data_IF_525431443173
#
_entry.id   IF_525431443173
#
_cell.length_a   1.000
_cell.length_b   1.000
_cell.length_c   1.000
_cell.angle_alpha   90.00
_cell.angle_beta   90.00
_cell.angle_gamma   90.00
#
_symmetry.space_group_name_H-M   'P 1'
#
loop_
_entity.id
_entity.type
_entity.pdbx_description
1 polymer ?
#
# COMPACT_ATOMS: atom_id res chain seq x y z
N UNK A 1 -1.98 56.24 53.03
CA UNK A 1 -2.54 56.63 51.52
C UNK A 1 -2.23 55.11 50.69
N UNK A 2 -3.10 54.68 50.32
CA UNK A 2 -3.12 53.29 49.86
C UNK A 2 -4.16 53.19 48.55
N UNK A 3 -3.22 52.97 47.28
CA UNK A 3 -3.55 52.97 45.85
C UNK A 3 -4.20 51.57 45.35
N UNK A 4 -5.34 51.37 45.25
CA UNK A 4 -5.82 50.32 44.45
C UNK A 4 -5.32 50.36 43.07
N UNK A 5 -4.79 49.16 42.87
CA UNK A 5 -5.03 49.22 41.18
C UNK A 5 -6.08 48.28 40.89
N UNK A 6 -6.85 48.77 39.71
CA UNK A 6 -8.03 47.88 39.53
C UNK A 6 -7.56 47.20 37.99
N UNK A 7 -7.32 45.95 38.19
CA UNK A 7 -7.01 44.91 37.08
C UNK A 7 -8.26 44.70 36.06
N UNK A 8 -8.24 45.34 35.24
CA UNK A 8 -9.13 45.21 33.64
C UNK A 8 -9.21 43.86 32.94
N UNK A 9 -9.84 42.80 33.21
CA UNK A 9 -9.47 41.44 32.16
C UNK A 9 -10.41 41.96 31.13
N UNK A 10 -9.56 41.77 29.92
CA UNK A 10 -10.14 41.80 29.17
C UNK A 10 -9.97 39.93 28.42
N UNK A 11 -11.51 39.43 28.29
CA UNK A 11 -11.91 38.39 27.56
C UNK A 11 -11.87 38.49 26.58
N UNK A 12 -10.64 37.89 25.50
CA UNK A 12 -10.88 37.41 24.24
C UNK A 12 -11.91 36.36 24.06
N UNK A 13 -12.55 36.48 23.50
CA UNK A 13 -13.48 35.31 22.76
C UNK A 13 -12.98 35.30 21.29
N UNK A 14 -11.67 33.68 21.58
CA UNK A 14 -11.56 32.92 20.32
C UNK A 14 -12.75 32.60 19.44
N UNK A 15 -12.68 33.15 18.31
CA UNK A 15 -13.84 32.50 17.64
C UNK A 15 -13.34 31.43 16.97
N UNK A 16 -12.80 29.87 17.07
CA UNK A 16 -12.74 28.61 16.64
C UNK A 16 -14.05 28.63 15.21
N UNK A 17 -13.24 29.21 14.21
CA UNK A 17 -13.75 28.47 12.83
C UNK A 17 -13.81 27.38 12.26
N UNK A 18 -14.59 26.47 12.49
CA UNK A 18 -14.90 24.98 12.28
C UNK A 18 -14.85 25.22 10.99
N UNK A 19 -13.59 24.88 10.14
CA UNK A 19 -13.45 24.85 8.62
C UNK A 19 -14.38 23.15 8.36
N UNK A 20 -15.02 23.02 7.57
CA UNK A 20 -15.51 21.98 6.72
C UNK A 20 -14.39 20.87 6.22
N UNK A 21 -14.31 19.96 6.72
CA UNK A 21 -13.42 18.72 6.53
C UNK A 21 -14.17 18.73 5.18
N UNK A 22 -13.21 18.72 3.78
CA UNK A 22 -13.90 18.68 2.67
C UNK A 22 -13.80 16.99 2.84
N UNK A 23 -14.94 17.00 1.97
CA UNK A 23 -15.17 15.12 1.65
C UNK A 23 -14.90 14.48 0.35
N UNK A 24 -14.50 13.30 0.48
CA UNK A 24 -13.78 12.11 -0.22
C UNK A 24 -13.69 13.13 -2.13
N UNK A 25 -12.46 14.08 -2.40
CA UNK A 25 -13.16 14.28 -4.00
C UNK A 25 -13.68 12.75 -5.07
N UNK A 26 -14.95 13.49 -5.56
CA UNK A 26 -15.35 12.76 -6.42
C UNK A 26 -14.24 12.44 -7.12
N UNK A 27 -14.07 10.84 -7.64
CA UNK A 27 -13.29 10.70 -9.07
C UNK A 27 -13.62 11.07 -10.46
N UNK A 28 -12.37 11.94 -10.55
CA UNK A 28 -13.03 12.74 -12.03
C UNK A 28 -12.59 11.48 -13.44
N UNK A 29 -12.13 10.47 -13.16
CA UNK A 29 -11.75 9.19 -14.35
C UNK A 29 -12.02 7.86 -13.56
N UNK A 30 -11.33 6.66 -15.22
CA UNK A 30 -11.06 5.84 -13.98
C UNK A 30 -10.18 5.65 -14.73
N UNK A 31 -9.17 5.00 -14.25
CA UNK A 31 -7.57 4.47 -14.24
C UNK A 31 -7.44 2.84 -15.36
N UNK A 32 -6.68 3.71 -16.69
CA UNK A 32 -7.27 2.56 -17.68
C UNK A 32 -6.25 1.22 -17.21
N UNK A 33 -6.62 -0.35 -17.62
CA UNK A 33 -6.22 -1.24 -17.43
C UNK A 33 -7.56 -3.13 -17.38
N UNK A 34 -6.68 -3.82 -17.37
CA UNK A 34 -7.75 -5.26 -17.53
C UNK A 34 -8.56 -5.52 -16.38
N UNK A 35 -9.85 -6.06 -16.35
CA UNK A 35 -10.71 -6.23 -15.41
C UNK A 35 -10.90 -7.60 -15.47
N UNK A 36 -11.41 -8.10 -14.44
CA UNK A 36 -12.52 -9.71 -14.69
C UNK A 36 -11.27 -10.22 -14.64
N UNK A 37 -11.77 -11.36 -15.52
CA UNK A 37 -11.36 -13.17 -16.19
C UNK A 37 -9.87 -12.32 -16.99
N UNK A 38 -9.61 -10.87 -18.17
CA UNK A 38 -8.67 -10.72 -18.10
C UNK A 38 -7.77 -9.95 -17.23
N UNK A 39 -8.28 -9.17 -16.49
CA UNK A 39 -7.19 -9.09 -15.43
C UNK A 39 -6.32 -10.37 -14.65
N UNK A 40 -7.53 -11.32 -14.38
CA UNK A 40 -7.10 -12.26 -13.46
C UNK A 40 -6.51 -13.29 -14.54
N UNK A 41 -6.17 -13.40 -15.97
CA UNK A 41 -5.47 -13.68 -16.99
C UNK A 41 -4.38 -13.16 -16.86
N UNK A 42 -4.12 -11.87 -17.09
CA UNK A 42 -3.20 -11.28 -17.14
C UNK A 42 -2.23 -11.21 -15.83
N UNK A 43 -2.84 -11.49 -14.63
CA UNK A 43 -1.77 -11.53 -13.07
C UNK A 43 -1.48 -13.23 -13.72
N UNK A 44 -1.94 -13.79 -14.29
CA UNK A 44 -1.19 -15.36 -14.61
C UNK A 44 -1.56 -16.27 -13.13
N UNK A 45 -0.72 -17.25 -13.52
CA UNK A 45 -0.69 -18.11 -12.23
C UNK A 45 -0.29 -17.99 -11.12
N UNK A 46 0.90 -17.07 -11.27
CA UNK A 46 0.98 -16.42 -9.86
C UNK A 46 0.24 -15.92 -9.48
N UNK A 47 -0.55 -15.26 -9.61
CA UNK A 47 -1.82 -15.12 -8.45
C UNK A 47 -2.22 -16.17 -7.61
N UNK A 48 -2.88 -17.17 -8.80
CA UNK A 48 -3.42 -18.28 -8.19
C UNK A 48 -1.79 -18.97 -7.08
N UNK A 49 -0.97 -18.49 -7.52
CA UNK A 49 0.11 -19.52 -6.85
C UNK A 49 0.46 -18.82 -5.34
N UNK A 50 -0.04 -16.95 -5.39
CA UNK A 50 0.13 -16.57 -4.22
C UNK A 50 -0.92 -17.29 -3.32
N UNK A 51 -2.40 -17.45 -4.12
CA UNK A 51 -3.67 -17.76 -3.23
C UNK A 51 -3.24 -18.73 -2.23
N UNK A 52 -2.44 -19.66 -3.36
CA UNK A 52 -2.18 -20.93 -2.62
C UNK A 52 -1.04 -21.08 -1.63
N UNK A 53 0.12 -20.12 -2.01
CA UNK A 53 0.93 -20.16 -1.18
C UNK A 53 0.49 -19.40 0.54
N UNK A 54 -0.59 -18.51 0.64
CA UNK A 54 -1.23 -18.01 1.29
C UNK A 54 -1.54 -19.21 2.45
N UNK A 55 -2.29 -19.84 1.47
CA UNK A 55 -3.34 -20.95 2.25
C UNK A 55 -2.50 -22.33 2.58
N UNK A 56 -1.27 -22.56 2.00
CA UNK A 56 -0.30 -23.83 2.32
C UNK A 56 1.12 -23.24 3.04
N UNK A 57 1.78 -23.91 3.84
CA UNK A 57 2.94 -23.56 4.18
C UNK A 57 4.20 -24.43 3.44
N UNK A 58 3.78 -23.57 1.94
CA UNK A 58 5.13 -24.28 1.30
C UNK A 58 6.44 -24.13 1.59
N UNK A 59 7.44 -24.63 0.78
CA UNK A 59 8.99 -24.52 0.33
C UNK A 59 8.93 -23.39 -0.18
N UNK A 60 7.86 -22.45 -0.52
CA UNK A 60 8.65 -21.15 -1.00
C UNK A 60 8.28 -20.15 0.48
N UNK A 61 9.10 -19.62 0.66
CA UNK A 61 9.26 -18.36 1.84
C UNK A 61 8.47 -17.28 1.10
N UNK A 62 7.47 -17.07 2.41
CA UNK A 62 6.83 -15.63 2.43
C UNK A 62 7.26 -15.14 3.63
N UNK A 63 7.19 -13.66 3.36
CA UNK A 63 7.90 -12.43 4.01
C UNK A 63 7.41 -11.74 4.16
N UNK A 64 7.38 -10.63 4.75
CA UNK A 64 6.88 -9.18 4.82
C UNK A 64 7.44 -8.38 5.77
N UNK A 65 7.37 -7.45 5.71
CA UNK A 65 7.71 -5.96 6.47
C UNK A 65 7.15 -4.43 6.47
N UNK A 66 7.10 -3.66 7.03
CA UNK A 66 6.14 -2.69 6.92
C UNK A 66 5.26 -2.06 7.96
N UNK A 67 4.50 -0.97 7.81
CA UNK A 67 3.56 -0.51 8.97
C UNK A 67 2.05 -2.01 8.79
N UNK A 68 1.67 -1.89 9.76
CA UNK A 68 0.39 -2.77 10.12
C UNK A 68 -0.55 -1.93 10.58
N UNK A 69 -1.76 -1.27 9.67
CA UNK A 69 -3.12 -0.40 10.31
C UNK A 69 -3.80 -1.22 11.15
N UNK A 70 -4.28 -1.33 12.33
CA UNK A 70 -4.72 -1.65 13.99
C UNK A 70 -6.21 -1.91 13.20
N UNK A 71 -6.71 -3.00 13.27
CA UNK A 71 -8.42 -3.09 13.41
C UNK A 71 -9.22 -2.40 14.53
N UNK A 72 -8.86 -1.73 15.68
CA UNK A 72 -8.82 -1.09 16.71
C UNK A 72 -9.39 0.46 16.66
N UNK A 73 -8.46 0.76 15.42
CA UNK A 73 -8.30 2.08 15.05
C UNK A 73 -9.97 2.40 14.54
N UNK A 74 -10.79 1.72 14.07
CA UNK A 74 -11.75 1.66 13.43
C UNK A 74 -11.58 2.83 11.70
N UNK A 75 -10.43 2.60 11.17
CA UNK A 75 -10.08 3.37 10.20
C UNK A 75 -11.25 3.00 8.97
N UNK A 76 -11.51 4.04 8.35
CA UNK A 76 -12.71 3.46 7.10
C UNK A 76 -12.21 4.38 5.89
N UNK A 77 -10.35 4.23 5.69
CA UNK A 77 -9.42 4.58 4.40
C UNK A 77 -8.15 4.56 4.84
N UNK A 78 -7.15 4.28 3.59
CA UNK A 78 -6.20 4.58 3.58
C UNK A 78 -5.88 5.36 2.59
N UNK A 79 -4.26 6.14 2.68
CA UNK A 79 -3.29 7.13 1.59
C UNK A 79 -2.23 6.79 2.15
N UNK A 80 -1.61 6.54 0.90
CA UNK A 80 -0.33 6.23 0.67
C UNK A 80 0.30 6.23 -0.18
N UNK A 81 1.94 7.10 -0.70
CA UNK A 81 2.77 7.02 -1.63
C UNK A 81 3.78 6.10 -1.89
N UNK A 82 3.49 5.09 -2.57
CA UNK A 82 4.35 4.29 -3.16
C UNK A 82 5.55 4.20 -4.66
N UNK A 83 6.18 3.57 -4.11
CA UNK A 83 7.15 3.61 -5.75
C UNK A 83 7.52 2.82 -6.27
N UNK A 84 7.77 2.93 -7.70
CA UNK A 84 7.95 1.79 -8.57
C UNK A 84 9.24 1.59 -8.99
N UNK A 85 9.41 0.52 -9.82
CA UNK A 85 10.52 -0.10 -10.26
C UNK A 85 10.68 -0.97 -11.69
N UNK A 86 10.14 0.31 -12.83
CA UNK A 86 9.62 0.16 -13.82
C UNK A 86 10.56 -1.28 -14.89
N UNK A 87 11.88 -1.53 -14.44
CA UNK A 87 13.00 -1.79 -15.46
C UNK A 87 13.35 -3.33 -14.18
N UNK A 88 12.47 -3.34 -13.13
CA UNK A 88 12.81 -4.78 -12.67
C UNK A 88 12.53 -5.81 -13.04
N UNK A 89 13.06 -6.66 -13.13
CA UNK A 89 12.68 -8.33 -14.28
C UNK A 89 13.23 -9.14 -13.19
N UNK A 90 12.44 -10.39 -12.60
CA UNK A 90 12.81 -11.43 -11.91
C UNK A 90 13.19 -12.56 -13.23
N UNK A 91 13.98 -13.07 -12.89
CA UNK A 91 14.57 -14.44 -13.80
C UNK A 91 14.34 -15.67 -13.29
N UNK A 92 13.81 -15.96 -12.32
CA UNK A 92 12.98 -17.22 -11.47
C UNK A 92 11.58 -17.07 -11.51
N UNK A 93 10.57 -17.85 -12.71
CA UNK A 93 9.42 -17.37 -12.87
C UNK A 93 8.33 -17.84 -11.44
N UNK A 94 9.11 -18.12 -10.66
CA UNK A 94 8.40 -18.84 -9.42
C UNK A 94 8.22 -17.54 -8.31
N UNK A 95 9.61 -16.61 -8.50
CA UNK A 95 9.12 -15.33 -7.62
C UNK A 95 8.51 -14.13 -8.12
N UNK A 96 7.98 -13.49 -6.95
CA UNK A 96 7.13 -12.40 -7.16
C UNK A 96 7.49 -11.28 -5.65
N UNK A 97 7.66 -10.49 -6.26
CA UNK A 97 7.91 -9.12 -5.64
C UNK A 97 6.97 -8.52 -5.38
N UNK A 98 5.87 -8.88 -4.63
CA UNK A 98 4.95 -7.71 -3.76
C UNK A 98 5.13 -6.38 -2.81
N UNK A 99 6.04 -4.79 -3.94
CA UNK A 99 6.46 -3.88 -3.16
C UNK A 99 5.85 -2.85 -3.79
N UNK A 100 5.63 -1.69 -3.13
CA UNK A 100 4.73 -1.70 -1.65
C UNK A 100 3.79 -3.06 -2.30
N UNK A 101 2.88 -3.16 -1.19
CA UNK A 101 1.41 -3.47 -1.11
C UNK A 101 0.64 -2.61 0.45
N UNK A 102 -0.71 -2.60 -0.55
CA UNK A 102 -1.60 -1.75 0.42
C UNK A 102 -2.98 -2.70 0.95
N UNK A 103 -3.65 -2.24 1.49
CA UNK A 103 -4.81 -2.78 2.31
C UNK A 103 -5.32 -2.19 3.81
N UNK A 104 -6.75 -1.19 3.59
CA UNK A 104 -6.73 -0.54 5.15
C UNK A 104 -7.29 -1.76 6.11
N UNK A 105 -7.36 -1.39 6.54
CA UNK A 105 -7.99 -2.31 8.23
C UNK A 105 -9.85 -2.00 7.98
N UNK A 106 -10.18 -2.94 8.68
CA UNK A 106 -11.49 -2.38 8.66
C UNK A 106 -12.08 -3.16 7.86
N UNK A 107 -11.45 -4.57 7.48
CA UNK A 107 -11.63 -5.78 6.47
C UNK A 107 -12.65 -5.19 4.84
N UNK A 108 -11.48 -4.39 4.57
CA UNK A 108 -11.51 -4.16 3.25
C UNK A 108 -11.75 -4.91 2.64
N UNK A 109 -12.30 -4.82 1.39
CA UNK A 109 -12.83 -4.88 -0.08
C UNK A 109 -11.29 -5.67 -0.99
N UNK A 110 -10.64 -4.54 -0.86
CA UNK A 110 -9.28 -4.30 -1.78
C UNK A 110 -8.36 -4.58 -1.29
N UNK A 111 -7.57 -4.65 -1.90
CA UNK A 111 -5.94 -4.61 -1.74
C UNK A 111 -4.90 -3.94 -2.82
N UNK A 112 -4.18 -3.25 -2.75
CA UNK A 112 -3.46 -2.53 -4.04
C UNK A 112 -2.05 -2.93 -3.98
N UNK A 113 -1.69 -3.63 -4.87
CA UNK A 113 -0.05 -3.82 -4.91
C UNK A 113 0.52 -3.96 -6.36
N UNK A 114 1.98 -3.70 -5.86
CA UNK A 114 2.94 -3.01 -6.84
C UNK A 114 3.31 -4.42 -6.99
N UNK A 115 3.27 -5.40 -8.31
CA UNK A 115 3.89 -6.41 -8.83
C UNK A 115 4.58 -6.32 -9.74
N UNK A 116 5.80 -7.58 -9.22
CA UNK A 116 7.21 -7.67 -9.87
C UNK A 116 7.42 -9.05 -10.30
N UNK A 117 7.19 -9.66 -11.58
CA UNK A 117 7.62 -10.94 -11.41
C UNK A 117 6.91 -11.42 -12.55
N UNK A 118 6.43 -12.55 -13.05
CA UNK A 118 5.62 -12.92 -14.47
C UNK A 118 6.37 -12.83 -16.05
N UNK A 119 7.76 -12.77 -16.02
CA UNK A 119 8.14 -12.34 -17.19
C UNK A 119 8.11 -11.28 -17.63
N UNK A 120 7.22 -10.16 -16.89
CA UNK A 120 6.51 -8.86 -17.54
C UNK A 120 6.69 -8.08 -17.24
N UNK A 121 6.79 -6.57 -17.58
CA UNK A 121 7.23 -5.30 -16.81
C UNK A 121 6.21 -5.26 -15.56
N UNK A 122 6.63 -4.34 -14.32
CA UNK A 122 5.90 -4.06 -13.42
C UNK A 122 4.34 -4.02 -13.80
N UNK A 123 3.83 -4.15 -12.60
CA UNK A 123 2.01 -3.72 -12.79
C UNK A 123 1.78 -3.13 -11.42
N UNK A 124 0.64 -2.61 -11.45
CA UNK A 124 -0.42 -2.53 -10.34
C UNK A 124 -1.67 -3.11 -10.44
N UNK A 125 -2.03 -3.83 -9.65
CA UNK A 125 -3.31 -4.86 -9.42
C UNK A 125 -4.16 -4.49 -8.22
N UNK A 126 -5.55 -4.23 -8.40
CA UNK A 126 -6.01 -4.40 -7.23
C UNK A 126 -6.62 -6.28 -7.01
N UNK A 127 -6.61 -6.30 -5.94
CA UNK A 127 -7.21 -7.57 -5.05
C UNK A 127 -8.41 -7.81 -5.14
N UNK A 128 -9.13 -8.36 -5.43
CA UNK A 128 -10.71 -8.65 -4.60
C UNK A 128 -10.54 -9.58 -3.60
N UNK A 129 -10.57 -9.52 -2.68
CA UNK A 129 -11.18 -10.29 -1.32
C UNK A 129 -12.15 -10.77 -1.15
N UNK A 130 -13.56 -9.64 -1.36
CA UNK A 130 -14.76 -9.72 -0.68
C UNK A 130 -15.66 -10.84 -2.12
N UNK A 131 -14.83 -11.26 -2.91
CA UNK A 131 -16.28 -11.70 -3.94
C UNK A 131 -14.89 -12.80 -4.53
N UNK A 132 -13.97 -12.53 -5.71
CA UNK A 132 -13.22 -13.40 -6.31
C UNK A 132 -12.02 -14.10 -5.83
N UNK A 133 -10.99 -13.32 -4.82
CA UNK A 133 -10.17 -13.84 -3.95
C UNK A 133 -8.89 -13.90 -5.07
N UNK A 134 -8.90 -12.87 -6.26
CA UNK A 134 -8.06 -12.96 -6.79
C UNK A 134 -8.25 -11.09 -7.76
N UNK A 135 -6.80 -10.95 -8.46
CA UNK A 135 -6.63 -9.71 -9.18
C UNK A 135 -7.74 -9.25 -9.98
N UNK A 136 -8.55 -8.56 -9.56
CA UNK A 136 -9.67 -8.14 -10.14
C UNK A 136 -9.51 -6.50 -11.59
N UNK A 137 -8.42 -6.21 -11.72
CA UNK A 137 -8.03 -4.81 -11.77
C UNK A 137 -6.31 -5.36 -12.11
N UNK A 138 -5.61 -4.83 -13.47
CA UNK A 138 -4.24 -4.84 -13.84
C UNK A 138 -4.02 -3.83 -14.37
N UNK A 139 -2.84 -2.91 -13.99
CA UNK A 139 -2.82 -1.96 -14.71
C UNK A 139 -1.43 -2.03 -15.36
N UNK A 140 -0.37 -1.61 -16.68
CA UNK A 140 0.87 -1.86 -16.50
C UNK A 140 1.66 -1.17 -16.30
N UNK A 141 2.62 -0.87 -15.69
CA UNK A 141 2.99 0.69 -15.71
C UNK A 141 4.70 0.89 -16.50
N UNK A 142 3.52 0.92 -17.95
CA UNK A 142 4.38 1.19 -18.42
C UNK A 142 4.26 3.06 -19.01
N UNK A 143 4.97 3.76 -19.78
CA UNK A 143 5.13 5.17 -20.24
C UNK A 143 4.12 6.18 -19.95
N UNK A 144 2.78 5.48 -20.25
CA UNK A 144 1.79 5.90 -20.03
C UNK A 144 1.07 6.34 -18.64
N UNK A 145 1.07 5.31 -18.02
CA UNK A 145 1.21 5.09 -16.51
C UNK A 145 1.90 5.88 -15.83
N UNK A 146 3.36 5.86 -16.03
CA UNK A 146 4.29 6.51 -15.22
C UNK A 146 4.16 8.02 -15.92
N UNK A 147 3.58 8.56 -16.57
CA UNK A 147 3.32 9.68 -17.43
C UNK A 147 2.11 10.17 -16.06
N UNK A 148 1.13 9.57 -16.19
CA UNK A 148 -0.21 10.19 -15.71
C UNK A 148 -0.35 10.18 -14.01
N UNK A 149 0.33 9.16 -13.69
CA UNK A 149 -0.08 8.55 -12.00
C UNK A 149 1.40 9.01 -11.36
N UNK A 150 2.73 8.53 -11.97
CA UNK A 150 3.77 8.71 -11.09
C UNK A 150 4.39 10.74 -11.08
N UNK A 151 4.55 10.59 -9.74
CA UNK A 151 5.80 11.37 -9.55
C UNK A 151 7.47 11.25 -8.93
N UNK A 152 8.52 12.60 -8.93
CA UNK A 152 9.34 11.85 -8.11
C UNK A 152 9.47 12.26 -6.76
N UNK A 153 8.99 10.84 -5.93
CA UNK A 153 9.72 11.59 -4.25
C UNK A 153 10.58 10.31 -4.50
N UNK A 154 11.65 10.95 -3.68
CA UNK A 154 12.81 10.38 -2.81
C UNK A 154 13.94 9.88 -4.03
N UNK A 155 13.55 10.74 -5.38
CA UNK A 155 14.66 10.11 -6.38
C UNK A 155 14.06 9.54 -6.84
N UNK A 156 12.76 8.07 -7.03
CA UNK A 156 12.28 7.40 -7.74
C UNK A 156 10.29 7.92 -8.19
N UNK A 157 10.36 7.56 -9.20
CA UNK A 157 8.96 7.29 -9.64
C UNK A 157 8.09 6.50 -8.77
N UNK A 158 6.69 7.34 -8.03
CA UNK A 158 5.93 7.05 -6.88
C UNK A 158 4.80 7.43 -7.07
N UNK A 159 3.88 6.53 -7.26
CA UNK A 159 2.27 6.59 -7.04
C UNK A 159 1.39 6.97 -5.66
N UNK A 160 0.66 7.66 -5.86
CA UNK A 160 -0.22 7.76 -4.57
C UNK A 160 -1.58 7.14 -4.90
N UNK A 161 -1.61 5.98 -4.10
CA UNK A 161 -2.83 4.93 -3.88
C UNK A 161 -4.09 5.77 -2.32
N UNK A 162 -5.33 5.89 -2.86
CA UNK A 162 -6.20 5.72 -1.49
C UNK A 162 -7.07 4.99 -1.93
N UNK A 163 -7.42 4.53 -0.71
CA UNK A 163 -8.73 3.46 -0.40
C UNK A 163 -9.68 3.74 0.71
N UNK A 164 -11.08 4.04 0.17
CA UNK A 164 -12.23 4.78 1.36
C UNK A 164 -12.85 3.80 1.56
N UNK A 165 -13.67 3.61 2.47
CA UNK A 165 -15.11 2.42 2.17
C UNK A 165 -15.88 3.65 2.45
N UNK A 166 -16.53 3.75 0.94
CA UNK A 166 -17.83 4.82 0.42
C UNK A 166 -18.84 4.28 1.20
N UNK A 167 -19.26 2.78 1.15
CA UNK A 167 -20.74 2.43 2.13
C UNK A 167 -20.02 1.73 3.43
N UNK A 168 -20.62 2.13 4.35
CA UNK A 168 -20.66 0.98 5.87
C UNK A 168 -21.42 0.09 5.78
N UNK A 169 -22.96 0.16 4.83
CA UNK A 169 -24.14 -0.90 4.97
C UNK A 169 -23.29 -1.69 3.38
N UNK A 170 -22.95 -3.27 3.62
CA UNK A 170 -22.62 -3.67 2.40
C UNK A 170 -21.17 -3.76 2.36
N UNK A 171 -20.62 -3.22 3.05
CA UNK A 171 -18.77 -3.09 3.34
C UNK A 171 -18.41 -2.12 1.65
N UNK A 172 -18.64 -1.38 1.36
CA UNK A 172 -18.02 -1.05 0.25
C UNK A 172 -16.95 -0.23 0.13
N UNK A 173 -15.76 -0.59 -1.18
CA UNK A 173 -14.60 0.02 -0.68
C UNK A 173 -14.53 0.50 -2.10
N UNK A 174 -13.88 1.89 -2.35
CA UNK A 174 -13.44 2.33 -3.46
C UNK A 174 -11.58 2.33 -3.64
N UNK A 175 -10.88 1.81 -4.04
CA UNK A 175 -9.16 2.38 -4.55
C UNK A 175 -9.14 3.67 -5.42
N UNK A 176 -8.37 4.16 -5.41
CA UNK A 176 -8.12 5.09 -6.69
C UNK A 176 -6.62 5.30 -6.57
N UNK A 177 -6.46 6.07 -8.02
CA UNK A 177 -4.73 6.54 -8.08
C UNK A 177 -5.09 8.39 -8.06
N UNK A 178 -4.01 8.58 -7.47
CA UNK A 178 -3.69 10.33 -8.18
C UNK A 178 -3.45 10.38 -9.24
N UNK A 179 -3.74 11.50 -9.91
CA UNK A 179 -3.55 11.72 -11.14
C UNK A 179 -3.01 12.93 -11.08
N UNK A 180 -2.03 12.76 -11.13
CA UNK A 180 -0.57 13.90 -11.10
C UNK A 180 -0.55 14.88 -12.08
N UNK A 181 -1.84 14.36 -13.23
CA UNK A 181 -1.70 15.48 -14.71
C UNK A 181 -2.68 16.55 -14.24
N UNK A 182 -3.68 15.67 -13.75
CA UNK A 182 -5.28 16.77 -13.47
C UNK A 182 -5.33 17.00 -12.05
N UNK A 183 -4.58 16.76 -11.45
CA UNK A 183 -5.00 16.89 -9.65
C UNK A 183 -6.09 15.91 -9.18
N UNK A 184 -6.47 15.06 -9.59
CA UNK A 184 -7.39 14.27 -9.60
C UNK A 184 -7.39 13.14 -9.37
N UNK A 185 -8.45 12.47 -8.24
CA UNK A 185 -8.53 11.10 -8.06
C UNK A 185 -9.24 10.07 -9.25
N UNK A 186 -8.51 9.20 -10.12
CA UNK A 186 -9.28 8.41 -10.78
C UNK A 186 -9.58 7.10 -9.89
N UNK A 187 -10.73 6.30 -10.19
CA UNK A 187 -10.92 5.40 -9.55
C UNK A 187 -9.94 3.85 -10.44
N UNK A 188 -9.64 3.26 -9.45
CA UNK A 188 -8.53 1.93 -9.56
C UNK A 188 -9.68 1.00 -10.14
N UNK A 189 -10.32 0.46 -8.91
CA UNK A 189 -11.02 -0.18 -8.72
C UNK A 189 -12.29 0.04 -7.58
N UNK A 190 -13.70 -0.67 -7.00
CA UNK A 190 -14.57 -0.69 -6.36
C UNK A 190 -15.07 -2.06 -6.22
N UNK A 191 -15.80 -2.45 -4.81
CA UNK A 191 -16.05 -3.49 -4.23
C UNK A 191 -16.84 -3.49 -3.43
N UNK A 192 -17.87 -4.28 -2.90
CA UNK A 192 -18.34 -4.63 -1.84
C UNK A 192 -18.69 -6.27 -1.47
N UNK A 193 -18.73 -6.02 0.06
CA UNK A 193 -19.09 -7.82 0.69
C UNK A 193 -18.38 -7.86 1.52
N UNK A 194 -18.15 -9.44 1.79
CA UNK A 194 -17.27 -9.46 3.42
C UNK A 194 -15.68 -10.21 3.11
N UNK A 195 -14.64 -9.20 3.78
CA UNK A 195 -13.79 -9.91 3.60
C UNK A 195 -13.25 -11.17 3.56
N UNK A 196 -12.45 -11.66 2.69
CA UNK A 196 -12.25 -13.21 2.99
C UNK A 196 -10.60 -13.59 3.07
N UNK A 197 -9.74 -12.47 4.05
CA UNK A 197 -8.86 -12.81 3.78
C UNK A 197 -8.11 -12.90 5.24
N UNK A 198 -9.38 -13.20 5.97
CA UNK A 198 -9.05 -13.84 7.94
C UNK A 198 -8.11 -13.03 8.30
N UNK A 199 -7.72 -11.90 7.95
CA UNK A 199 -7.26 -10.69 8.83
C UNK A 199 -7.73 -9.82 9.29
N UNK A 200 -7.16 -9.66 10.60
CA UNK A 200 -8.06 -8.70 11.31
C UNK A 200 -7.16 -7.20 11.42
N UNK A 201 -6.36 -6.94 10.23
CA UNK A 201 -5.42 -5.87 10.38
C UNK A 201 -5.24 -5.48 8.69
N UNK A 202 -4.96 -4.22 8.53
CA UNK A 202 -4.38 -3.60 7.25
C UNK A 202 -3.24 -3.64 6.84
N UNK A 203 -2.25 -3.16 5.94
CA UNK A 203 -1.15 -3.28 6.05
C UNK A 203 -0.62 -2.27 4.64
N UNK A 204 0.84 -1.91 5.18
CA UNK A 204 1.23 -1.11 4.22
C UNK A 204 3.15 -1.47 3.92
N UNK A 205 3.15 -2.72 3.16
CA UNK A 205 4.38 -3.60 3.27
C UNK A 205 5.15 -3.95 1.99
N UNK A 206 6.28 -4.40 1.92
CA UNK A 206 6.99 -5.14 1.50
C UNK A 206 7.16 -6.36 1.22
N UNK A 207 6.58 -7.25 0.58
CA UNK A 207 6.08 -8.66 0.58
C UNK A 207 6.87 -9.37 -0.19
N UNK A 208 7.00 -10.63 -0.41
CA UNK A 208 7.91 -11.21 -0.80
C UNK A 208 7.62 -13.26 -1.28
N UNK A 209 7.63 -13.27 -2.29
CA UNK A 209 7.34 -14.59 -2.04
C UNK A 209 8.86 -15.29 -3.14
N UNK A 210 9.32 -16.06 -2.58
CA UNK A 210 10.95 -16.08 -2.94
C UNK A 210 11.15 -17.43 -2.80
N UNK A 211 12.12 -18.36 -3.84
CA UNK A 211 12.72 -19.25 -4.15
C UNK A 211 14.17 -19.54 -3.85
N UNK A 212 14.92 -20.21 -2.59
CA UNK A 212 15.66 -20.16 -2.55
C UNK A 212 16.69 -20.74 -3.81
N UNK A 213 17.98 -19.99 -4.07
CA UNK A 213 19.03 -20.25 -5.36
C UNK A 213 19.70 -21.95 -4.12
N UNK A 214 20.15 -22.91 -4.69
CA UNK A 214 20.39 -23.86 -4.03
C UNK A 214 22.24 -23.72 -4.44
N UNK A 215 22.90 -23.47 -5.62
CA UNK A 215 24.12 -22.69 -6.09
C UNK A 215 24.77 -21.39 -4.73
N UNK A 216 24.04 -20.48 -4.43
CA UNK A 216 24.28 -19.50 -4.12
C UNK A 216 23.58 -19.68 -2.43
N UNK A 217 22.66 -20.41 -1.83
CA UNK A 217 21.62 -19.99 -0.62
C UNK A 217 21.25 -19.04 -0.57
N UNK A 218 21.45 -17.90 -1.22
CA UNK A 218 20.16 -16.37 -1.33
C UNK A 218 18.76 -17.07 -2.28
N UNK A 219 17.81 -16.20 -2.30
CA UNK A 219 16.82 -16.09 -2.89
C UNK A 219 17.25 -15.16 -4.25
N UNK A 220 16.45 -16.16 -5.47
CA UNK A 220 16.87 -15.60 -6.81
C UNK A 220 16.42 -14.13 -7.25
N UNK A 221 15.27 -13.09 -6.25
CA UNK A 221 15.24 -12.15 -6.79
C UNK A 221 16.40 -11.09 -5.73
N UNK A 222 17.05 -11.72 -5.03
CA UNK A 222 18.17 -10.95 -4.81
C UNK A 222 19.30 -10.40 -5.15
N UNK A 223 19.78 -11.81 -6.60
CA UNK A 223 20.15 -10.83 -7.98
C UNK A 223 19.52 -10.06 -8.75
N UNK A 224 18.30 -10.19 -9.13
CA UNK A 224 17.36 -9.72 -10.23
C UNK A 224 17.00 -8.59 -9.88
N UNK A 225 16.74 -7.93 -7.87
CA UNK A 225 16.80 -6.98 -7.49
C UNK A 225 17.40 -6.40 -7.50
N UNK A 226 18.60 -6.55 -7.47
CA UNK A 226 20.44 -5.73 -7.10
C UNK A 226 20.31 -4.27 -7.47
N UNK A 227 20.08 -3.32 -6.37
CA UNK A 227 19.82 -1.74 -6.75
C UNK A 227 18.46 -1.18 -6.72
N UNK A 228 17.14 -1.76 -7.00
CA UNK A 228 16.36 -1.85 -6.35
C UNK A 228 16.29 -0.72 -5.31
N UNK A 229 14.82 -0.15 -4.94
CA UNK A 229 14.83 0.56 -4.02
C UNK A 229 12.76 0.44 -3.98
N UNK A 230 12.44 -0.29 -2.83
CA UNK A 230 11.11 0.11 -2.91
C UNK A 230 10.53 0.75 -1.63
N UNK A 231 10.36 1.53 -1.62
CA UNK A 231 9.70 2.39 -0.69
C UNK A 231 8.19 2.57 -0.36
N UNK A 232 7.37 3.15 0.74
CA UNK A 232 6.00 3.61 0.56
C UNK A 232 6.24 5.06 2.11
N UNK A 233 5.47 6.12 1.65
CA UNK A 233 5.54 7.58 1.89
C UNK A 233 4.30 7.81 2.92
N UNK A 234 4.54 8.95 4.03
CA UNK A 234 3.39 9.47 3.68
C UNK A 234 1.68 8.78 4.26
N UNK A 235 2.12 7.50 5.03
CA UNK A 235 1.21 6.69 5.23
C UNK A 235 0.06 7.45 5.67
N UNK A 236 -1.45 7.65 5.75
CA UNK A 236 -2.61 7.87 6.39
C UNK A 236 -3.86 7.25 6.32
N UNK A 237 -3.93 7.26 7.62
CA UNK A 237 -5.41 6.68 7.85
C UNK A 237 -6.57 7.62 7.74
N UNK A 238 -7.46 7.15 7.14
CA UNK A 238 -8.92 7.96 7.93
C UNK A 238 -9.67 7.40 8.73
N UNK A 239 -9.79 8.10 9.78
CA UNK A 239 -10.48 7.83 10.72
C UNK A 239 -11.55 8.43 11.16
N UNK A 240 -12.87 8.83 11.36
CA UNK A 240 -14.15 9.21 12.07
C UNK A 240 -14.15 10.37 10.23
N UNK A 241 -13.48 9.79 9.32
CA UNK A 241 -13.58 10.45 8.19
C UNK A 241 -12.61 11.83 7.88
N UNK A 242 -11.78 11.52 8.75
CA UNK A 242 -10.55 12.14 9.20
C UNK A 242 -9.18 11.78 8.59
N UNK A 243 -8.46 12.20 7.94
CA UNK A 243 -6.74 11.63 7.83
C UNK A 243 -5.90 12.27 8.52
N UNK A 244 -5.62 10.69 9.32
CA UNK A 244 -4.45 11.05 10.42
C UNK A 244 -3.62 10.38 10.07
N UNK A 245 -2.20 10.72 10.15
CA UNK A 245 -0.77 10.07 9.89
C UNK A 245 -0.67 9.00 11.06
N UNK A 246 0.37 7.41 10.01
CA UNK A 246 0.48 6.60 10.88
C UNK A 246 1.61 6.83 12.00
N UNK A 247 1.58 5.98 13.00
CA UNK A 247 2.09 6.04 14.54
C UNK A 247 2.19 4.83 15.01
N UNK A 248 3.02 4.88 15.97
CA UNK A 248 2.84 3.18 16.46
C UNK A 248 1.84 2.45 17.09
N UNK A 249 0.60 3.35 17.19
CA UNK A 249 -0.57 3.22 18.08
C UNK A 249 -1.49 2.40 16.90
N UNK A 250 -1.34 3.10 15.58
CA UNK A 250 -2.23 2.72 14.64
C UNK A 250 -1.64 2.30 13.86
N UNK A 251 -0.43 1.88 12.94
CA UNK A 251 -0.01 1.23 12.48
C UNK A 251 1.32 0.75 13.18
N UNK A 252 1.57 -0.22 14.15
CA UNK A 252 3.52 -0.56 14.64
C UNK A 252 3.71 -1.13 13.14
N UNK A 253 5.52 -1.33 12.89
CA UNK A 253 5.81 -2.35 12.13
C UNK A 253 5.67 -3.42 12.65
N UNK A 254 5.74 -4.46 11.73
CA UNK A 254 5.50 -6.11 11.89
C UNK A 254 6.51 -6.96 10.98
N UNK A 255 6.68 -7.93 11.00
CA UNK A 255 6.65 -8.51 12.56
C UNK A 255 7.83 -8.13 13.74
N UNK A 256 8.28 -7.03 13.04
CA UNK A 256 9.77 -6.33 14.27
C UNK A 256 9.77 -4.85 13.39
N UNK A 257 10.18 -3.90 14.37
CA UNK A 257 11.02 -3.02 14.02
C UNK A 257 12.28 -2.88 13.26
N UNK A 258 12.89 -3.79 13.49
CA UNK A 258 14.11 -4.61 13.22
C UNK A 258 14.35 -5.83 12.35
N UNK A 259 13.88 -5.52 11.03
CA UNK A 259 13.85 -7.00 10.49
C UNK A 259 15.51 -7.64 10.35
N UNK A 260 15.68 -8.59 9.88
CA UNK A 260 16.96 -9.10 9.57
C UNK A 260 17.14 -9.59 8.18
N UNK A 261 18.19 -9.15 7.33
CA UNK A 261 17.84 -9.48 5.58
C UNK A 261 17.98 -10.99 5.43
N UNK A 262 18.51 -11.88 6.18
CA UNK A 262 18.85 -13.10 6.31
C UNK A 262 17.50 -14.07 6.50
N UNK A 263 16.36 -12.95 7.17
CA UNK A 263 15.58 -13.82 7.48
C UNK A 263 14.44 -13.78 5.94
N UNK A 264 15.05 -12.76 5.05
CA UNK A 264 14.31 -13.17 3.22
C UNK A 264 15.29 -13.33 2.53
N UNK A 265 16.12 -14.44 3.53
CA UNK A 265 17.21 -15.27 2.06
C UNK A 265 17.69 -14.65 1.18
N UNK A 266 18.16 -13.02 1.65
CA UNK A 266 18.81 -11.92 0.83
C UNK A 266 19.85 -10.82 1.85
N UNK A 267 20.74 -11.51 1.97
CA UNK A 267 21.58 -10.65 3.08
C UNK A 267 22.44 -9.01 2.65
N UNK A 268 21.94 -8.71 1.52
CA UNK A 268 21.73 -7.53 1.23
C UNK A 268 21.32 -6.71 1.36
N UNK A 269 19.82 -7.10 1.92
CA UNK A 269 18.84 -5.88 1.88
C UNK A 269 19.22 -5.17 3.01
N UNK A 270 18.78 -3.90 2.55
CA UNK A 270 18.83 -3.34 3.75
C UNK A 270 17.31 -2.38 4.31
N UNK A 271 16.86 -2.45 5.49
CA UNK A 271 15.42 -1.79 5.95
C UNK A 271 15.63 -0.65 6.77
N UNK A 272 15.56 0.44 6.17
CA UNK A 272 14.94 1.69 6.64
C UNK A 272 14.01 2.25 7.00
N UNK A 273 13.54 3.11 8.43
CA UNK A 273 12.38 3.64 8.52
C UNK A 273 12.32 5.18 8.48
N UNK A 274 12.29 6.14 6.78
CA UNK A 274 12.98 7.23 7.36
C UNK A 274 11.86 8.57 7.47
N UNK A 275 10.70 7.55 8.43
CA UNK A 275 9.65 8.22 9.50
C UNK A 275 9.11 7.45 9.62
N UNK A 276 9.29 7.38 11.39
CA UNK A 276 8.50 6.49 12.30
C UNK A 276 6.84 5.88 11.97
N UNK A 277 6.50 4.84 11.59
CA UNK A 277 5.20 4.17 10.80
C UNK A 277 4.79 4.53 9.66
N UNK A 278 5.16 5.81 9.07
CA UNK A 278 4.68 6.46 7.88
C UNK A 278 5.47 6.20 6.44
N UNK A 279 7.13 6.13 6.65
CA UNK A 279 7.67 5.77 5.96
C UNK A 279 8.18 4.64 5.61
N UNK A 280 9.31 3.66 4.69
CA UNK A 280 9.70 2.68 5.07
C UNK A 280 10.60 3.03 3.82
N UNK A 281 11.78 2.03 3.21
CA UNK A 281 12.33 2.20 2.83
C UNK A 281 13.27 0.27 2.49
N UNK A 282 13.12 -0.43 1.64
CA UNK A 282 13.57 -1.33 1.20
C UNK A 282 14.92 -1.28 0.31
N UNK A 283 15.74 -1.59 0.18
CA UNK A 283 16.86 -1.71 -0.94
C UNK A 283 17.52 -2.93 -0.72
N UNK A 284 17.81 -3.62 -2.20
CA UNK A 284 18.31 -4.73 -2.58
C UNK A 284 19.96 -4.96 -2.67
#
# INVERSE_FOLDING_TARGET
MRKLLAVLCCAFTATVSVTAVAGPASAAGTVPGLTGAAAKAAAGPMADRFRLLRQAQAAQRHTFWGPVPQLATSADGLMVTQSVTPSLRLSNPDDVVYAPTTKPTGHSCIEVVTAYGLGEAAQVWAWDWCRSVSPAKVVPIDSAFLATYTSTVDGHPAYTVQEVRTRATGNSWTASLYNVKTGAWDTLFAQSGSDQSSLDEGWDIFELYSTRDPATGNAYYCSDARGAVFESSSLQLRIAGHWVNASPANSPLRPTANPRPSDYDCPTLRFEVPAPNSAWRVTV
#
